data_IF_659899270243
#
_entry.id   IF_659899270243
#
_cell.length_a   1.000
_cell.length_b   1.000
_cell.length_c   1.000
_cell.angle_alpha   90.00
_cell.angle_beta   90.00
_cell.angle_gamma   90.00
#
_symmetry.space_group_name_H-M   'P 1'
#
loop_
_entity.id
_entity.type
_entity.pdbx_description
1 polymer ?
#
# COMPACT_ATOMS: atom_id res chain seq x y z
N UNK A 1 3.53 -65.36 -21.09
CA UNK A 1 3.79 -64.33 -20.45
C UNK A 1 2.97 -63.20 -21.08
N UNK A 2 1.98 -62.93 -20.50
CA UNK A 2 1.02 -61.69 -20.69
C UNK A 2 1.68 -60.70 -21.31
N UNK A 3 1.39 -59.37 -22.37
CA UNK A 3 1.90 -58.69 -22.78
C UNK A 3 0.78 -57.35 -22.21
N UNK A 4 1.67 -56.48 -21.88
CA UNK A 4 0.89 -55.00 -21.21
C UNK A 4 1.65 -53.98 -22.23
N UNK A 5 0.50 -53.93 -23.06
CA UNK A 5 1.31 -52.17 -23.53
C UNK A 5 0.13 -51.59 -22.98
N UNK A 6 0.80 -50.36 -22.61
CA UNK A 6 -0.07 -49.30 -22.61
C UNK A 6 0.46 -47.81 -22.67
N UNK A 7 -0.33 -47.34 -23.55
CA UNK A 7 0.54 -45.85 -24.02
C UNK A 7 -0.15 -44.75 -23.08
N UNK A 8 0.76 -43.65 -22.89
CA UNK A 8 0.13 -42.65 -22.02
C UNK A 8 1.18 -41.51 -23.26
N UNK A 9 0.77 -40.46 -23.77
CA UNK A 9 1.33 -39.40 -24.51
C UNK A 9 1.21 -38.24 -23.46
N UNK A 10 1.87 -37.88 -22.57
CA UNK A 10 1.96 -37.11 -21.82
C UNK A 10 2.62 -35.24 -22.06
N UNK A 11 1.96 -34.80 -22.89
CA UNK A 11 1.84 -33.59 -23.05
C UNK A 11 2.33 -32.44 -22.43
N UNK A 12 3.52 -32.14 -22.37
CA UNK A 12 4.27 -30.82 -21.21
C UNK A 12 3.36 -29.88 -21.76
N UNK A 13 2.46 -29.41 -21.22
CA UNK A 13 2.10 -28.17 -21.45
C UNK A 13 3.05 -27.28 -20.67
N UNK A 14 3.71 -26.33 -21.42
CA UNK A 14 4.55 -25.04 -21.23
C UNK A 14 3.37 -23.98 -20.71
N UNK A 15 3.13 -23.88 -19.67
CA UNK A 15 2.66 -23.32 -18.79
C UNK A 15 3.51 -21.54 -18.42
N UNK A 16 3.47 -21.03 -19.92
CA UNK A 16 4.10 -19.63 -20.10
C UNK A 16 3.38 -18.77 -18.88
N UNK A 17 3.58 -19.25 -17.32
CA UNK A 17 2.94 -18.08 -16.80
C UNK A 17 3.14 -16.33 -17.16
N UNK A 18 2.07 -15.43 -17.77
CA UNK A 18 2.24 -14.24 -18.29
C UNK A 18 2.75 -13.75 -17.01
N UNK A 19 3.66 -13.13 -17.50
CA UNK A 19 4.54 -11.93 -16.32
C UNK A 19 3.41 -10.70 -16.51
N UNK A 20 2.06 -10.62 -15.80
CA UNK A 20 1.32 -9.61 -15.62
C UNK A 20 1.40 -9.11 -14.52
N UNK A 21 2.71 -8.01 -14.25
CA UNK A 21 3.26 -6.72 -12.88
C UNK A 21 2.56 -5.95 -13.13
N UNK A 22 1.04 -6.53 -12.97
CA UNK A 22 0.12 -6.18 -11.95
C UNK A 22 0.30 -6.33 -10.75
N UNK A 23 0.63 -5.06 -9.75
CA UNK A 23 0.78 -4.90 -8.42
C UNK A 23 -0.48 -5.63 -7.54
N UNK A 24 -0.37 -6.17 -6.83
CA UNK A 24 -1.64 -6.47 -6.30
C UNK A 24 -2.40 -5.38 -5.81
N UNK A 25 -2.63 -4.89 -5.69
CA UNK A 25 -3.51 -3.54 -5.41
C UNK A 25 -4.81 -3.94 -4.86
N UNK A 26 -4.97 -4.18 -3.53
CA UNK A 26 -6.80 -3.89 -2.45
C UNK A 26 -7.35 -2.99 -3.21
N UNK A 27 -8.64 -3.31 -3.39
CA UNK A 27 -9.66 -2.71 -4.21
C UNK A 27 -9.75 -1.54 -2.75
N UNK A 28 -9.39 -1.73 -1.67
CA UNK A 28 -9.50 -0.17 -0.94
C UNK A 28 -7.65 0.08 -1.22
N UNK A 29 -7.74 1.56 -1.61
CA UNK A 29 -6.09 2.12 -1.70
C UNK A 29 -5.50 2.36 -0.42
N UNK A 30 -6.13 2.61 0.74
CA UNK A 30 -5.49 2.15 1.93
C UNK A 30 -4.76 1.34 2.38
N UNK A 31 -4.89 0.24 1.85
CA UNK A 31 -4.48 -1.11 1.82
C UNK A 31 -3.11 -0.79 1.50
N UNK A 32 -1.69 -1.92 1.89
CA UNK A 32 -0.65 -2.73 1.01
C UNK A 32 0.47 -2.13 1.48
N UNK A 33 1.96 -2.26 0.66
CA UNK A 33 2.77 -1.69 1.35
C UNK A 33 3.52 -0.37 0.45
N UNK A 34 4.48 0.34 1.47
CA UNK A 34 4.53 1.82 0.71
C UNK A 34 5.91 2.04 1.41
N UNK A 35 6.71 2.92 0.44
CA UNK A 35 7.59 3.28 1.14
C UNK A 35 7.72 4.81 0.24
N UNK A 36 9.26 5.32 0.81
CA UNK A 36 9.69 6.92 0.67
C UNK A 36 10.09 6.84 -1.27
N UNK A 37 10.20 6.03 -1.67
CA UNK A 37 10.92 5.68 -3.40
C UNK A 37 10.62 4.84 -3.44
N UNK A 38 10.53 4.92 -4.96
CA UNK A 38 10.03 3.44 -6.04
C UNK A 38 11.25 2.33 -5.82
N UNK A 39 12.37 2.76 -5.48
CA UNK A 39 13.39 1.54 -5.72
C UNK A 39 13.80 1.36 -4.04
N UNK A 40 12.75 1.66 -2.84
CA UNK A 40 13.25 0.74 -2.06
C UNK A 40 12.44 0.18 -1.70
N UNK A 41 12.61 -1.45 -0.98
CA UNK A 41 11.60 -1.88 -0.36
C UNK A 41 10.33 -1.58 0.48
N UNK A 42 9.23 -2.05 0.77
CA UNK A 42 8.40 -1.31 1.98
C UNK A 42 8.88 -1.34 3.16
N UNK A 43 8.47 0.57 3.67
CA UNK A 43 9.14 0.32 4.80
C UNK A 43 7.79 0.40 5.90
N UNK A 44 6.34 1.03 5.53
CA UNK A 44 5.56 0.43 6.10
C UNK A 44 4.61 -0.20 5.23
N UNK A 45 3.67 -1.15 6.11
CA UNK A 45 2.26 -1.32 5.40
C UNK A 45 0.97 -1.12 6.09
N UNK A 46 -0.03 -0.95 5.47
CA UNK A 46 -0.92 -1.01 6.25
C UNK A 46 -1.97 -2.39 5.88
N UNK A 47 -2.65 -2.99 7.44
CA UNK A 47 -3.46 -4.50 7.38
C UNK A 47 -4.56 -3.95 7.76
N UNK A 48 -5.75 -4.86 7.38
CA UNK A 48 -6.93 -4.61 7.88
C UNK A 48 -7.21 -5.88 8.65
N UNK A 49 -7.91 -6.14 10.08
CA UNK A 49 -7.97 -6.75 10.91
C UNK A 49 -9.56 -6.38 11.71
N UNK A 50 -10.02 -6.81 11.76
CA UNK A 50 -11.37 -7.10 12.61
C UNK A 50 -12.55 -5.68 12.08
N UNK A 51 -12.06 -5.22 10.78
CA UNK A 51 -12.48 -4.07 10.17
C UNK A 51 -11.72 -2.96 10.29
N UNK A 52 -10.76 -2.82 11.52
CA UNK A 52 -9.81 -1.91 11.89
C UNK A 52 -8.73 -1.97 11.38
N UNK A 53 -7.63 -0.95 10.92
CA UNK A 53 -6.76 -0.61 9.86
C UNK A 53 -5.43 -0.53 11.11
N UNK A 54 -4.30 -1.30 10.49
CA UNK A 54 -2.97 -0.97 11.59
C UNK A 54 -2.20 -1.12 10.43
N UNK A 55 -1.07 0.31 11.04
CA UNK A 55 0.81 0.26 10.35
C UNK A 55 1.10 -0.82 10.87
N UNK A 56 1.89 -1.34 10.15
CA UNK A 56 3.45 -1.86 11.08
C UNK A 56 4.46 -1.42 9.89
N UNK A 57 5.57 -1.13 10.83
CA UNK A 57 6.79 -0.03 9.85
C UNK A 57 8.22 -1.63 9.68
N UNK A 58 8.38 -1.79 8.80
CA UNK A 58 9.77 -2.45 8.92
C UNK A 58 10.92 -1.67 9.64
N UNK A 59 11.88 -2.77 10.57
CA UNK A 59 12.45 -2.24 11.11
C UNK A 59 13.52 -3.72 11.36
N UNK A 60 15.16 -3.44 10.97
CA UNK A 60 15.86 -4.28 10.88
C UNK A 60 15.54 -5.85 10.19
N UNK A 61 14.89 -5.76 9.46
CA UNK A 61 14.18 -7.26 8.57
C UNK A 61 13.34 -7.51 8.87
N UNK A 62 12.46 -6.83 10.22
CA UNK A 62 11.32 -7.80 11.17
C UNK A 62 10.21 -6.08 10.76
N UNK A 63 8.51 -6.66 10.71
CA UNK A 63 7.86 -5.86 10.74
C UNK A 63 7.25 -5.57 11.81
N UNK A 64 7.10 -4.81 12.68
CA UNK A 64 6.52 -4.32 14.12
C UNK A 64 4.97 -3.53 13.56
N UNK A 65 4.35 -4.26 14.17
CA UNK A 65 3.17 -3.92 14.06
C UNK A 65 2.39 -2.77 14.77
N UNK A 66 2.28 -1.26 14.93
CA UNK A 66 1.72 -0.29 15.75
C UNK A 66 0.76 -0.85 16.94
N UNK A 67 0.70 -0.98 17.86
CA UNK A 67 -0.97 -1.74 18.94
C UNK A 67 -1.68 -0.75 18.67
N UNK A 68 -1.79 0.23 18.07
CA UNK A 68 -3.45 1.00 18.20
C UNK A 68 -3.76 1.27 17.17
N UNK A 69 -5.00 0.83 16.49
CA UNK A 69 -5.67 1.38 15.55
C UNK A 69 -5.70 2.68 14.54
N UNK A 70 -5.38 2.71 13.37
CA UNK A 70 -5.97 3.79 12.66
C UNK A 70 -7.48 4.54 12.42
N UNK A 71 -7.05 5.54 12.78
CA UNK A 71 -8.74 5.99 12.36
C UNK A 71 -9.08 6.42 10.94
N UNK A 72 -10.03 6.18 10.30
CA UNK A 72 -10.66 6.67 9.29
C UNK A 72 -10.85 8.16 9.11
N UNK A 73 -10.23 9.37 8.57
CA UNK A 73 -9.88 10.54 8.85
C UNK A 73 -11.02 11.03 7.73
N UNK A 74 -11.89 12.18 8.93
CA UNK A 74 -12.70 13.40 8.38
C UNK A 74 -12.25 14.06 7.47
N UNK A 75 -13.45 14.71 7.13
CA UNK A 75 -13.17 16.20 5.93
C UNK A 75 -12.89 17.44 6.96
N UNK A 76 -12.67 17.71 8.34
CA UNK A 76 -12.09 18.03 9.47
C UNK A 76 -10.53 18.18 9.30
N UNK A 77 -10.65 16.35 9.79
CA UNK A 77 -9.66 15.86 9.94
C UNK A 77 -8.10 15.69 8.63
N UNK A 78 -8.73 16.02 8.06
CA UNK A 78 -7.73 16.19 6.30
C UNK A 78 -7.41 17.68 6.14
N UNK A 79 -8.57 18.71 6.64
CA UNK A 79 -8.19 20.13 6.63
C UNK A 79 -7.41 20.62 7.51
N UNK A 80 -6.77 20.05 8.66
CA UNK A 80 -5.67 20.19 9.32
C UNK A 80 -4.62 20.18 8.91
N UNK A 81 -4.50 18.91 7.88
CA UNK A 81 -3.21 19.35 6.98
C UNK A 81 -2.63 19.17 6.31
N UNK A 82 -3.95 19.71 5.64
CA UNK A 82 -4.09 20.03 4.01
C UNK A 82 -5.08 21.72 3.83
N UNK A 83 -5.40 22.90 4.87
CA UNK A 83 -5.63 23.55 4.92
C UNK A 83 -6.45 24.03 3.75
N UNK A 84 -5.73 24.00 2.23
CA UNK A 84 -6.14 24.60 1.28
C UNK A 84 -6.60 23.75 0.07
N UNK A 85 -6.42 22.52 0.58
CA UNK A 85 -6.55 21.37 -0.42
C UNK A 85 -7.23 20.15 0.19
N UNK A 86 -7.93 19.81 1.05
CA UNK A 86 -8.75 19.04 1.78
C UNK A 86 -9.49 18.21 0.90
N UNK A 87 -10.13 19.13 -0.61
CA UNK A 87 -10.87 18.76 -1.36
C UNK A 87 -9.93 17.72 -2.42
N UNK A 88 -8.82 18.23 -2.57
CA UNK A 88 -7.92 16.80 -3.30
C UNK A 88 -7.67 15.55 -2.76
N UNK A 89 -7.64 15.33 -0.97
CA UNK A 89 -7.62 13.92 -0.77
C UNK A 89 -8.93 12.92 -0.88
N UNK A 90 -9.19 11.94 -1.27
CA UNK A 90 -9.83 11.11 -1.35
C UNK A 90 -10.46 10.59 -0.05
N UNK A 91 -9.23 9.69 0.29
CA UNK A 91 -9.25 9.48 1.66
C UNK A 91 -7.93 8.88 2.37
N UNK A 92 -7.79 8.70 3.53
CA UNK A 92 -6.69 9.33 4.89
C UNK A 92 -7.21 7.99 6.34
N UNK A 93 -5.86 7.74 6.44
CA UNK A 93 -5.82 6.90 7.70
C UNK A 93 -4.74 7.80 8.72
N UNK A 94 -5.22 8.09 9.93
CA UNK A 94 -4.04 9.16 10.53
C UNK A 94 -3.98 8.17 12.27
N UNK A 95 -3.14 8.07 12.89
CA UNK A 95 -2.97 7.88 14.00
C UNK A 95 -3.49 9.25 14.87
N UNK A 96 -4.36 8.88 16.32
CA UNK A 96 -4.68 9.29 16.81
C UNK A 96 -3.85 10.84 17.67
N UNK A 97 -2.55 9.78 18.52
CA UNK A 97 -1.94 10.40 18.43
C UNK A 97 -0.47 11.26 17.91
N UNK A 98 -0.91 11.30 16.27
CA UNK A 98 -0.38 12.02 15.57
C UNK A 98 1.03 11.15 15.00
N UNK A 99 1.96 11.91 14.05
CA UNK A 99 3.16 11.18 14.04
C UNK A 99 3.00 10.31 13.08
N UNK A 100 2.37 9.57 12.28
CA UNK A 100 1.39 8.95 11.31
C UNK A 100 0.29 9.22 10.53
N UNK A 101 0.09 9.46 9.17
CA UNK A 101 -1.13 9.23 8.22
C UNK A 101 -0.43 9.17 7.08
N UNK A 102 -1.41 8.76 6.30
CA UNK A 102 -1.35 7.78 4.72
C UNK A 102 -2.67 8.58 4.43
N UNK A 103 -2.49 9.27 3.14
CA UNK A 103 -3.19 10.07 2.50
C UNK A 103 -3.08 10.03 1.41
N UNK A 104 -4.20 9.28 0.55
CA UNK A 104 -4.56 8.87 -0.96
C UNK A 104 -5.33 10.29 -1.49
N UNK A 105 -5.17 10.95 -2.60
CA UNK A 105 -5.04 11.89 -3.16
C UNK A 105 -6.11 11.33 -4.32
N UNK A 106 -6.59 12.33 -4.87
CA UNK A 106 -7.76 12.14 -6.14
C UNK A 106 -6.44 11.73 -7.09
N UNK A 107 -7.45 11.27 -8.47
CA UNK A 107 -6.75 11.57 -9.23
C UNK A 107 -6.45 12.51 -10.17
N UNK A 108 -5.13 12.81 -10.69
CA UNK A 108 -5.30 13.94 -11.13
C UNK A 108 -4.76 15.55 -9.86
N UNK A 109 -4.75 15.12 -8.89
CA UNK A 109 -4.29 16.06 -7.63
C UNK A 109 -3.39 16.98 -7.67
N UNK A 110 -3.18 18.23 -7.84
CA UNK A 110 -2.08 18.85 -7.67
C UNK A 110 -2.06 19.21 -6.65
N UNK A 111 -0.88 18.41 -5.37
CA UNK A 111 -0.57 19.16 -4.15
C UNK A 111 0.59 19.36 -4.44
N UNK A 112 0.89 20.60 -4.02
CA UNK A 112 2.51 21.42 -3.64
C UNK A 112 3.36 20.47 -3.59
N UNK A 113 3.36 19.06 -2.41
CA UNK A 113 4.72 18.79 -1.99
C UNK A 113 4.64 17.24 -2.62
N UNK A 114 3.04 16.92 -3.73
CA UNK A 114 3.06 15.16 -4.18
C UNK A 114 4.07 15.11 -5.31
N UNK A 115 4.64 13.81 -5.29
CA UNK A 115 5.57 13.43 -6.80
C UNK A 115 4.42 13.16 -7.90
N UNK A 116 4.81 12.99 -9.19
CA UNK A 116 3.67 13.40 -10.18
C UNK A 116 3.36 11.89 -10.29
N UNK A 117 4.40 11.29 -9.98
CA UNK A 117 3.93 9.76 -10.06
C UNK A 117 3.61 9.29 -9.11
N UNK A 118 3.15 9.53 -7.92
CA UNK A 118 2.42 9.22 -6.72
C UNK A 118 0.94 9.71 -6.29
N UNK A 119 0.07 8.91 -6.29
CA UNK A 119 -1.39 9.54 -5.71
C UNK A 119 -1.26 9.41 -4.25
N UNK A 120 -0.23 9.11 -3.11
CA UNK A 120 0.00 8.99 -1.72
C UNK A 120 0.91 9.96 -1.13
N UNK A 121 0.73 10.81 -0.63
CA UNK A 121 1.19 11.41 0.68
C UNK A 121 1.56 10.86 1.82
N UNK A 122 2.39 11.12 2.97
CA UNK A 122 2.39 10.59 3.96
C UNK A 122 2.97 11.18 5.28
N UNK A 123 2.53 11.44 6.26
CA UNK A 123 3.07 12.15 7.62
C UNK A 123 4.03 11.09 8.26
N UNK A 124 5.36 11.43 8.48
CA UNK A 124 5.87 10.25 9.03
C UNK A 124 6.37 11.22 10.02
N UNK A 125 7.40 10.48 11.15
CA UNK A 125 8.18 11.33 12.08
C UNK A 125 8.94 11.91 11.76
N UNK A 126 9.35 11.49 10.53
CA UNK A 126 10.62 12.67 9.71
C UNK A 126 10.36 13.59 8.67
N UNK A 127 8.94 13.79 8.87
CA UNK A 127 8.79 14.85 7.92
C UNK A 127 7.25 14.29 7.22
N UNK A 128 6.85 14.75 6.30
CA UNK A 128 5.54 14.77 5.44
C UNK A 128 6.14 15.08 3.66
N UNK A 129 5.75 13.81 3.11
CA UNK A 129 6.40 13.76 1.96
C UNK A 129 5.26 12.69 0.85
N UNK A 130 5.97 12.59 -0.70
CA UNK A 130 5.02 11.56 -1.42
C UNK A 130 5.54 10.48 -0.71
N UNK A 131 4.79 9.46 -0.47
CA UNK A 131 5.12 7.77 -0.14
C UNK A 131 4.66 7.03 -1.64
N UNK A 132 4.90 5.96 -2.19
CA UNK A 132 4.61 5.24 -3.41
C UNK A 132 4.39 3.79 -2.65
N UNK A 133 2.97 3.06 -3.64
CA UNK A 133 2.70 2.06 -3.35
C UNK A 133 3.41 1.01 -4.17
N UNK A 134 4.23 0.09 -3.34
CA UNK A 134 5.14 -0.51 -3.95
C UNK A 134 4.18 -2.57 -3.55
N UNK A 135 5.22 -3.25 -4.29
CA UNK A 135 4.78 -4.77 -3.52
C UNK A 135 5.03 -4.75 -1.95
N UNK A 136 4.38 -5.53 -1.68
CA UNK A 136 4.29 -6.42 0.15
C UNK A 136 5.34 -7.87 -0.14
N UNK A 137 6.73 -7.76 0.35
CA UNK A 137 7.69 -8.82 0.23
C UNK A 137 7.01 -9.66 0.86
#
# INVERSE_FOLDING_TARGET
MRALCLLLPGALLLAACSGDTHLPFSSDPLLGCFATSTRRAAEFRIDKEGGQYFVSFERNGTWQREPNALYKASRSDIGQYFPDDAQQIDSALIRSAGGFGLFHAKDGATLKAKARDSDYMALLLIGAGPVYAVKCE
#
